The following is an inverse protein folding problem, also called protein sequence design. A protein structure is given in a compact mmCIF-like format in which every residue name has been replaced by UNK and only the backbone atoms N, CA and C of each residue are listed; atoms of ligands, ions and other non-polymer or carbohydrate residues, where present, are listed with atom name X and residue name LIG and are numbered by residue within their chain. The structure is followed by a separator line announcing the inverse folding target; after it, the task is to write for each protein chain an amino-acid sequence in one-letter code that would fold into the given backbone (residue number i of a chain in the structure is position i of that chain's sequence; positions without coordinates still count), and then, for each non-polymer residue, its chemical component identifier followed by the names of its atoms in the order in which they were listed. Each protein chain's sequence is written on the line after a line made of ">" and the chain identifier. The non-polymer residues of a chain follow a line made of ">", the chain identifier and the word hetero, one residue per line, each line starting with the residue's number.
data_IF_561728723090
#
_entry.id   IF_561728723090
#
_cell.length_a   1.000
_cell.length_b   1.000
_cell.length_c   1.000
_cell.angle_alpha   90.00
_cell.angle_beta   90.00
_cell.angle_gamma   90.00
#
_symmetry.space_group_name_H-M   'P 1'
#
loop_
_entity.id
_entity.type
_entity.pdbx_description
1 polymer ?
#
# COMPACT_ATOMS: atom_id res chain seq x y z
N UNK A 1 -4.99 14.65 -46.46
CA UNK A 1 -3.91 14.78 -45.23
C UNK A 1 -4.81 15.01 -43.93
N UNK A 2 -5.38 14.14 -42.98
CA UNK A 2 -6.12 14.05 -42.30
C UNK A 2 -5.38 14.80 -41.09
N UNK A 3 -5.48 15.69 -40.86
CA UNK A 3 -5.07 16.67 -39.16
C UNK A 3 -5.66 15.89 -38.08
N UNK A 4 -4.24 15.40 -37.82
CA UNK A 4 -4.82 14.38 -36.08
C UNK A 4 -4.88 15.52 -34.96
N UNK A 5 -6.07 15.99 -35.13
CA UNK A 5 -6.30 16.93 -33.70
C UNK A 5 -5.41 16.67 -32.31
N UNK A 6 -4.19 16.98 -32.29
CA UNK A 6 -3.55 17.22 -30.44
C UNK A 6 -4.74 17.33 -29.13
N UNK A 7 -4.99 16.53 -28.78
CA UNK A 7 -6.14 16.00 -27.27
C UNK A 7 -4.86 16.66 -26.41
N UNK A 8 -5.19 18.20 -26.45
CA UNK A 8 -4.15 18.68 -24.96
C UNK A 8 -4.71 18.14 -23.77
N UNK A 9 -3.96 17.03 -23.74
CA UNK A 9 -4.53 15.86 -21.98
C UNK A 9 -4.16 17.55 -21.06
N UNK A 10 -5.38 18.01 -20.75
CA UNK A 10 -5.68 18.86 -19.10
C UNK A 10 -5.39 18.19 -17.99
N UNK A 11 -4.14 18.92 -17.58
CA UNK A 11 -3.45 18.39 -15.99
C UNK A 11 -4.67 18.05 -15.28
N UNK A 12 -5.25 16.98 -15.10
CA UNK A 12 -6.20 16.88 -13.80
C UNK A 12 -5.61 17.16 -12.45
N UNK A 13 -5.55 18.73 -11.94
CA UNK A 13 -5.34 18.80 -11.10
C UNK A 13 -5.98 18.00 -9.62
N UNK A 14 -4.99 17.05 -9.10
CA UNK A 14 -5.15 16.46 -7.66
C UNK A 14 -6.10 17.25 -6.58
N UNK A 15 -7.16 17.15 -5.78
CA UNK A 15 -7.52 18.47 -4.91
C UNK A 15 -6.65 17.67 -3.60
N UNK A 16 -6.03 19.12 -3.24
CA UNK A 16 -5.38 18.98 -2.40
C UNK A 16 -6.31 19.02 -0.71
N UNK A 17 -5.84 18.63 0.48
CA UNK A 17 -6.27 18.44 2.02
C UNK A 17 -5.27 18.96 2.48
N UNK A 18 -5.02 20.19 3.60
CA UNK A 18 -4.33 20.67 4.03
C UNK A 18 -4.27 20.01 5.58
N UNK A 19 -3.58 19.30 6.47
CA UNK A 19 -4.03 18.71 7.72
C UNK A 19 -3.88 19.93 8.52
N UNK A 20 -3.20 20.84 8.55
CA UNK A 20 -3.19 21.59 9.98
C UNK A 20 -4.61 22.34 9.52
N UNK A 21 -5.35 22.82 8.37
CA UNK A 21 -6.77 23.53 8.58
C UNK A 21 -7.81 22.19 9.29
N UNK A 22 -7.45 21.37 9.81
CA UNK A 22 -8.49 20.24 10.68
C UNK A 22 -8.54 21.17 12.18
N UNK A 23 -7.75 22.23 12.34
CA UNK A 23 -7.48 23.04 13.99
C UNK A 23 -7.65 24.30 13.56
N UNK A 24 -7.50 24.80 12.13
CA UNK A 24 -7.09 26.05 12.34
C UNK A 24 -8.17 26.56 11.67
N UNK A 25 -8.97 26.03 10.57
CA UNK A 25 -9.97 26.03 9.22
C UNK A 25 -10.95 24.92 9.48
N UNK A 26 -11.83 24.36 10.47
CA UNK A 26 -12.09 22.94 10.39
C UNK A 26 -13.30 22.94 9.34
N UNK A 27 -14.24 24.19 8.86
CA UNK A 27 -15.20 23.95 7.51
C UNK A 27 -14.43 23.72 6.29
N UNK A 28 -13.17 24.52 6.31
CA UNK A 28 -12.24 24.21 4.95
C UNK A 28 -11.92 22.97 5.18
N UNK A 29 -11.49 22.32 5.96
CA UNK A 29 -10.85 21.17 6.32
C UNK A 29 -12.12 20.16 5.35
N UNK A 30 -12.92 19.80 6.45
CA UNK A 30 -14.47 19.01 5.97
C UNK A 30 -14.90 19.39 4.65
N UNK A 31 -14.74 20.43 4.05
CA UNK A 31 -15.59 20.93 2.73
C UNK A 31 -14.32 20.39 1.74
N UNK A 32 -13.20 20.28 1.75
CA UNK A 32 -12.11 20.08 0.86
C UNK A 32 -11.77 18.16 1.14
N UNK A 33 -11.93 18.08 2.01
CA UNK A 33 -12.07 16.39 2.11
C UNK A 33 -13.18 16.08 1.44
N UNK A 34 -14.60 15.97 1.56
CA UNK A 34 -16.05 16.03 1.23
C UNK A 34 -15.72 16.09 -0.24
N UNK A 35 -15.27 16.80 -0.79
CA UNK A 35 -14.86 17.30 -1.95
C UNK A 35 -14.00 16.29 -2.98
N UNK A 36 -12.96 16.40 -2.28
CA UNK A 36 -11.83 15.31 -2.67
C UNK A 36 -12.42 13.35 -2.92
N UNK A 37 -13.51 13.06 -1.83
CA UNK A 37 -13.65 11.93 -1.64
C UNK A 37 -15.08 11.60 -2.70
N UNK A 38 -16.10 12.55 -2.97
CA UNK A 38 -16.75 12.42 -3.78
C UNK A 38 -16.77 12.67 -5.11
N UNK A 39 -15.92 13.65 -5.44
CA UNK A 39 -15.94 13.56 -6.90
C UNK A 39 -14.32 12.85 -7.48
N UNK A 40 -13.48 12.51 -6.89
CA UNK A 40 -12.02 12.03 -6.79
C UNK A 40 -12.10 11.14 -6.50
N UNK A 41 -12.36 10.35 -5.34
CA UNK A 41 -12.21 9.43 -4.57
C UNK A 41 -10.78 9.22 -3.99
N UNK A 42 -10.07 10.22 -4.31
CA UNK A 42 -8.37 10.19 -3.48
C UNK A 42 -8.06 11.78 -3.64
N UNK A 43 -7.12 12.16 -2.46
CA UNK A 43 -6.27 13.42 -2.53
C UNK A 43 -4.69 13.44 -2.54
N UNK A 44 -3.86 14.75 -2.16
CA UNK A 44 -2.97 15.31 -1.72
C UNK A 44 -3.38 15.15 -0.27
N UNK A 45 -2.71 14.58 0.65
CA UNK A 45 -2.98 15.20 1.53
C UNK A 45 -1.57 15.68 2.46
N UNK A 46 -1.79 17.29 2.87
CA UNK A 46 -0.38 18.04 3.03
C UNK A 46 -0.19 18.18 4.61
N UNK A 47 0.92 18.39 5.48
CA UNK A 47 1.30 18.83 6.51
C UNK A 47 0.96 17.88 7.22
N UNK A 48 1.07 16.45 7.12
CA UNK A 48 0.47 15.34 7.76
C UNK A 48 1.41 15.02 8.86
N UNK A 49 1.08 15.11 10.12
CA UNK A 49 2.48 15.05 10.75
C UNK A 49 2.88 13.50 10.67
N UNK A 50 4.00 13.32 11.24
CA UNK A 50 4.99 12.23 10.46
C UNK A 50 5.30 11.77 9.27
N UNK A 51 4.09 12.00 8.09
CA UNK A 51 4.37 11.62 7.02
C UNK A 51 5.32 12.93 6.10
N UNK A 52 6.43 13.09 6.72
CA UNK A 52 7.51 14.69 5.90
C UNK A 52 8.17 13.90 4.87
N UNK A 53 9.13 14.56 4.17
CA UNK A 53 9.88 13.83 3.16
C UNK A 53 10.82 13.33 3.59
N UNK A 54 11.63 13.18 4.68
CA UNK A 54 12.39 12.41 5.41
C UNK A 54 11.80 10.92 5.39
N UNK A 55 10.84 11.29 5.79
CA UNK A 55 9.76 9.91 6.53
C UNK A 55 9.63 9.16 4.99
N UNK A 56 9.09 9.99 4.33
CA UNK A 56 9.02 9.23 2.83
C UNK A 56 10.19 9.00 1.84
N UNK A 57 10.66 9.77 2.24
CA UNK A 57 12.17 8.95 1.35
C UNK A 57 12.99 7.78 1.95
N UNK A 58 12.66 7.92 3.73
CA UNK A 58 13.10 6.44 3.82
C UNK A 58 12.17 5.29 3.89
N UNK A 59 11.04 5.50 3.65
CA UNK A 59 9.95 4.44 3.16
C UNK A 59 9.99 3.69 1.99
N UNK A 60 10.31 5.06 0.77
CA UNK A 60 10.85 4.30 -0.69
C UNK A 60 11.77 3.80 -0.99
N UNK A 61 13.17 4.11 0.40
CA UNK A 61 14.11 3.64 -0.01
C UNK A 61 13.80 2.33 0.56
N UNK A 62 13.75 2.01 1.61
CA UNK A 62 13.28 0.95 2.24
C UNK A 62 12.38 -0.39 1.16
N UNK A 63 11.33 -0.02 1.13
CA UNK A 63 11.28 -0.42 -0.28
C UNK A 63 11.58 -0.85 -1.54
N UNK A 64 11.70 -0.10 -1.58
CA UNK A 64 12.90 -0.03 -3.39
C UNK A 64 13.91 -0.94 -2.86
N UNK A 65 14.62 -1.66 -1.60
CA UNK A 65 15.57 -2.23 -1.42
C UNK A 65 15.39 -3.71 -0.88
N UNK A 66 13.80 -3.91 -0.53
CA UNK A 66 13.37 -5.10 -0.90
C UNK A 66 13.19 -5.73 -2.12
N UNK A 67 12.11 -4.72 -3.18
CA UNK A 67 12.19 -5.04 -4.52
C UNK A 67 13.19 -5.17 -5.44
N UNK A 68 14.42 -4.66 -4.95
CA UNK A 68 15.56 -4.59 -5.97
C UNK A 68 15.94 -6.08 -5.37
N UNK A 69 15.46 -6.82 -4.00
CA UNK A 69 16.65 -7.61 -3.46
C UNK A 69 16.15 -8.94 -4.43
N UNK A 70 17.46 -10.03 -4.17
CA UNK A 70 17.05 -11.29 -4.68
C UNK A 70 15.84 -12.26 -4.33
N UNK A 71 15.55 -12.85 -5.53
CA UNK A 71 14.47 -13.80 -5.51
C UNK A 71 14.55 -14.35 -4.35
N UNK A 72 15.54 -15.06 -4.05
CA UNK A 72 15.99 -16.09 -2.72
C UNK A 72 15.38 -15.46 -1.12
N UNK A 73 16.16 -14.15 -1.29
CA UNK A 73 15.51 -13.21 0.08
C UNK A 73 13.55 -12.83 0.01
N UNK A 74 13.42 -12.20 -1.10
CA UNK A 74 11.43 -12.10 -1.88
C UNK A 74 11.10 -13.41 -0.73
N UNK A 75 11.36 -14.85 -1.06
CA UNK A 75 11.04 -15.88 -1.31
C UNK A 75 10.74 -16.53 0.59
N UNK A 76 11.44 -15.29 1.32
CA UNK A 76 11.75 -16.17 2.49
C UNK A 76 10.18 -15.28 3.23
N UNK A 77 9.76 -14.31 2.86
CA UNK A 77 8.27 -13.39 2.96
C UNK A 77 7.68 -13.77 2.20
N UNK A 78 7.60 -15.17 1.62
CA UNK A 78 6.53 -15.81 0.39
C UNK A 78 5.15 -15.78 1.07
N UNK A 79 3.85 -14.88 0.60
CA UNK A 79 2.20 -15.46 1.12
C UNK A 79 1.85 -16.55 1.59
N UNK A 80 2.50 -17.56 0.49
CA UNK A 80 2.71 -18.88 1.07
C UNK A 80 2.99 -19.16 2.18
N UNK A 81 4.00 -18.69 2.92
CA UNK A 81 4.59 -19.67 4.05
C UNK A 81 3.64 -19.05 5.27
N UNK A 82 2.06 -18.26 5.40
CA UNK A 82 1.56 -18.34 6.60
C UNK A 82 -0.29 -18.20 5.84
N UNK A 83 -0.67 -18.84 6.67
CA UNK A 83 -2.44 -18.61 5.96
C UNK A 83 -3.08 -17.48 6.23
N UNK A 84 -2.35 -16.05 6.58
CA UNK A 84 -2.72 -15.10 6.90
C UNK A 84 -3.08 -13.72 5.60
N UNK A 85 -2.66 -14.43 4.41
CA UNK A 85 -2.75 -13.30 3.44
C UNK A 85 -1.73 -12.05 3.51
N UNK A 86 -0.76 -12.48 4.51
CA UNK A 86 0.92 -11.33 4.86
C UNK A 86 1.83 -11.94 3.87
N UNK A 87 2.63 -10.98 3.70
CA UNK A 87 4.00 -11.56 2.82
C UNK A 87 3.84 -11.04 1.02
N UNK A 88 4.96 -11.07 0.41
CA UNK A 88 5.60 -11.10 -0.91
C UNK A 88 4.75 -12.13 -1.74
N UNK A 89 4.05 -11.40 -2.92
CA UNK A 89 3.39 -12.40 -3.65
C UNK A 89 4.12 -12.08 -5.22
N UNK A 90 4.61 -13.50 -6.23
CA UNK A 90 4.69 -13.07 -7.62
C UNK A 90 3.52 -13.08 -8.40
N UNK A 91 3.20 -12.19 -9.48
CA UNK A 91 2.33 -12.39 -10.56
C UNK A 91 2.07 -13.79 -10.98
N UNK A 92 1.24 -14.42 -10.92
CA UNK A 92 0.86 -15.47 -11.15
C UNK A 92 1.36 -15.74 -13.15
N UNK A 93 1.19 -16.63 -13.83
CA UNK A 93 1.20 -17.29 -15.08
C UNK A 93 -0.05 -16.83 -15.67
N UNK A 94 -1.36 -16.57 -15.12
CA UNK A 94 -2.54 -16.09 -15.92
C UNK A 94 -2.12 -14.24 -15.58
N UNK A 95 -1.48 -13.73 -14.45
CA UNK A 95 -1.66 -12.07 -14.73
C UNK A 95 -0.64 -11.93 -15.36
N UNK A 96 0.13 -12.84 -16.29
CA UNK A 96 1.09 -12.43 -16.97
C UNK A 96 0.82 -12.20 -18.66
N UNK A 97 -0.60 -12.96 -18.79
CA UNK A 97 -1.17 -12.96 -20.15
C UNK A 97 -1.86 -11.69 -20.52
N UNK A 98 -1.51 -10.93 -19.17
CA UNK A 98 -2.19 -9.13 -19.40
C UNK A 98 -1.61 -8.21 -19.78
N UNK A 99 -0.05 -8.36 -19.76
CA UNK A 99 1.03 -7.48 -20.02
C UNK A 99 1.68 -7.20 -19.28
N UNK A 100 0.73 -7.01 -17.87
CA UNK A 100 1.35 -6.57 -16.39
C UNK A 100 2.15 -7.79 -15.69
N UNK A 101 2.91 -7.26 -15.31
CA UNK A 101 4.44 -7.77 -14.13
C UNK A 101 3.57 -7.13 -13.33
N UNK A 102 3.25 -7.53 -11.65
CA UNK A 102 3.25 -7.05 -10.27
C UNK A 102 3.57 -7.93 -9.13
N UNK A 103 4.88 -6.99 -8.90
CA UNK A 103 5.15 -7.92 -7.04
C UNK A 103 4.35 -6.51 -6.68
N UNK A 104 4.26 -7.40 -5.26
CA UNK A 104 3.02 -6.92 -4.20
C UNK A 104 3.97 -7.42 -2.98
N UNK A 105 4.30 -6.73 -1.79
CA UNK A 105 4.03 -7.18 -0.59
C UNK A 105 2.73 -6.66 0.17
N UNK A 106 2.59 -7.82 0.59
CA UNK A 106 0.89 -7.39 1.72
C UNK A 106 1.54 -7.28 3.16
N UNK A 107 1.14 -6.58 4.08
CA UNK A 107 1.13 -6.18 5.44
C UNK A 107 0.00 -5.37 5.91
N UNK A 108 -0.09 -5.64 6.79
CA UNK A 108 -1.44 -5.53 7.83
C UNK A 108 -0.65 -4.73 9.72
N UNK A 109 -1.85 -4.46 10.45
CA UNK A 109 -1.69 -4.16 11.71
C UNK A 109 -0.86 -5.27 12.12
N UNK A 110 0.44 -5.52 12.98
CA UNK A 110 0.92 -6.77 13.49
C UNK A 110 -0.10 -6.70 15.00
N UNK A 111 -0.29 -8.62 14.86
CA UNK A 111 -1.18 -8.98 15.69
C UNK A 111 -1.13 -10.39 16.02
N UNK A 112 -1.30 -10.94 17.07
CA UNK A 112 -1.71 -12.44 17.30
C UNK A 112 -2.75 -12.44 16.33
N UNK A 113 -3.13 -14.06 16.09
CA UNK A 113 -4.22 -14.97 15.37
C UNK A 113 -5.13 -14.54 16.41
N UNK A 114 -6.30 -14.19 15.60
CA UNK A 114 -7.23 -14.38 16.67
C UNK A 114 -8.11 -15.57 16.84
N UNK A 115 -7.93 -16.74 16.53
CA UNK A 115 -8.39 -18.02 16.34
C UNK A 115 -7.14 -18.64 15.62
N UNK A 116 -7.65 -20.59 15.29
CA UNK A 116 -6.53 -20.92 15.05
C UNK A 116 -7.40 -21.03 13.23
N UNK A 117 -6.35 -20.34 12.70
CA UNK A 117 -7.19 -20.42 11.03
C UNK A 117 -8.01 -21.47 10.28
N UNK A 118 -7.53 -22.78 10.97
CA UNK A 118 -8.40 -24.34 10.46
C UNK A 118 -9.87 -24.25 11.26
N UNK A 119 -9.68 -23.21 12.21
CA UNK A 119 -11.03 -23.59 13.45
C UNK A 119 -12.32 -23.03 12.08
N UNK A 120 -12.72 -23.97 11.36
CA UNK A 120 -13.90 -23.39 10.42
C UNK A 120 -15.34 -23.18 11.02
N UNK A 121 -15.46 -22.84 12.48
CA UNK A 121 -16.84 -22.56 12.95
C UNK A 121 -16.32 -20.79 13.54
N UNK A 122 -15.28 -20.51 12.97
CA UNK A 122 -15.24 -18.80 13.09
C UNK A 122 -15.30 -18.33 11.77
N UNK A 123 -15.73 -17.32 11.71
CA UNK A 123 -15.54 -16.64 10.57
C UNK A 123 -14.12 -16.34 9.67
N UNK A 124 -14.50 -16.41 7.99
CA UNK A 124 -13.13 -16.55 7.09
C UNK A 124 -12.23 -15.27 7.79
N UNK A 125 -12.83 -14.18 8.30
CA UNK A 125 -11.77 -12.92 8.05
C UNK A 125 -11.17 -13.03 9.03
N UNK A 126 -11.76 -13.75 10.41
CA UNK A 126 -11.20 -13.70 11.82
C UNK A 126 -9.78 -14.64 11.21
N UNK A 127 -9.88 -16.05 10.68
CA UNK A 127 -9.02 -16.82 10.37
C UNK A 127 -7.80 -16.64 9.69
N UNK A 128 -8.10 -15.40 8.06
CA UNK A 128 -7.33 -15.15 7.26
C UNK A 128 -6.74 -14.33 7.31
N UNK A 129 -7.23 -12.85 7.70
CA UNK A 129 -7.14 -11.76 7.87
C UNK A 129 -6.70 -11.14 8.80
N UNK A 130 -6.58 -12.10 10.01
CA UNK A 130 -5.63 -11.61 11.23
C UNK A 130 -5.26 -12.69 12.02
N UNK A 131 -3.77 -11.97 11.75
CA UNK A 131 -2.66 -12.78 12.11
C UNK A 131 -1.27 -12.10 11.75
N UNK A 132 -0.27 -12.59 12.61
CA UNK A 132 0.70 -11.45 12.12
C UNK A 132 1.53 -11.55 10.95
N UNK A 133 2.44 -10.54 10.25
CA UNK A 133 3.01 -10.55 9.16
C UNK A 133 4.16 -10.99 8.94
N UNK A 134 4.48 -11.67 7.99
CA UNK A 134 6.06 -12.23 7.26
C UNK A 134 6.80 -11.27 6.66
N UNK A 135 8.11 -11.05 7.45
CA UNK A 135 8.65 -10.10 7.14
C UNK A 135 10.03 -11.01 6.63
N UNK A 136 10.58 -10.41 5.45
CA UNK A 136 12.14 -11.20 4.86
C UNK A 136 12.96 -11.33 6.50
N UNK A 137 13.87 -12.11 6.05
CA UNK A 137 15.00 -12.32 7.02
C UNK A 137 15.94 -10.98 7.60
N UNK A 138 15.57 -10.70 9.24
CA UNK A 138 16.02 -9.06 9.12
C UNK A 138 17.22 -8.56 8.78
N UNK A 139 18.12 -9.57 9.05
CA UNK A 139 19.74 -8.96 8.86
C UNK A 139 19.88 -8.65 7.45
N UNK A 140 19.29 -8.52 6.84
CA UNK A 140 19.12 -8.34 5.04
C UNK A 140 18.57 -7.07 4.71
N UNK A 141 17.55 -6.91 5.46
CA UNK A 141 16.87 -5.42 5.24
C UNK A 141 16.49 -5.06 6.39
N UNK A 142 17.23 -4.57 7.08
CA UNK A 142 17.37 -3.67 8.90
C UNK A 142 15.89 -2.62 9.06
N UNK A 143 15.61 -1.53 7.95
CA UNK A 143 14.99 -0.79 7.94
C UNK A 143 13.59 -1.39 7.25
N UNK A 144 13.43 -2.30 6.39
CA UNK A 144 12.04 -2.62 5.62
C UNK A 144 10.71 -3.10 6.68
N UNK A 145 11.17 -3.70 7.85
CA UNK A 145 10.46 -3.65 9.38
C UNK A 145 10.70 -2.53 9.87
N UNK A 146 8.80 -1.90 9.94
CA UNK A 146 8.50 -0.98 11.27
C UNK A 146 8.82 -1.46 12.61
#
# INVERSE_FOLDING_TARGET
>A
MTTVKENKATSLELPEVDWLDRESNPNKFFKDLSYALSEFGFMVLTNAPGFGDEFQQHAFREVRGFFDASMDLKKTAHISNTPYFRGYSLPTPADRGHGQVIEAFQYGFEQEPLCDYDDKTKPIHHRLFRGPNTWPDGDSLPGFRP
#
